data_IF_903670248679
#
_entry.id   IF_903670248679
#
_cell.length_a   1.000
_cell.length_b   1.000
_cell.length_c   1.000
_cell.angle_alpha   90.00
_cell.angle_beta   90.00
_cell.angle_gamma   90.00
#
_symmetry.space_group_name_H-M   'P 1'
#
loop_
_entity.id
_entity.type
_entity.pdbx_description
1 polymer ?
#
# COMPACT_ATOMS: atom_id res chain seq x y z
N UNK A 1 4.47 -26.37 10.62
CA UNK A 1 5.78 -25.88 9.75
C UNK A 1 5.70 -27.34 8.71
N UNK A 2 5.80 -27.62 8.28
CA UNK A 2 5.93 -29.22 7.53
C UNK A 2 7.44 -29.34 6.65
N UNK A 3 7.49 -27.80 5.72
CA UNK A 3 8.76 -27.96 5.28
C UNK A 3 9.01 -26.44 5.31
N UNK A 4 10.29 -25.74 5.35
CA UNK A 4 10.74 -24.92 4.81
C UNK A 4 11.70 -24.58 3.75
N UNK A 5 11.28 -23.33 2.67
CA UNK A 5 12.38 -22.95 1.80
C UNK A 5 13.12 -22.84 2.28
N UNK A 6 14.30 -22.06 1.64
CA UNK A 6 15.39 -21.28 1.82
C UNK A 6 15.09 -20.27 1.28
N UNK A 7 15.05 -18.86 2.52
CA UNK A 7 14.90 -17.91 2.80
C UNK A 7 15.51 -16.52 2.41
N UNK A 8 16.95 -17.10 2.32
CA UNK A 8 18.05 -15.88 1.93
C UNK A 8 17.28 -15.24 0.70
N UNK A 9 16.73 -15.42 -0.21
CA UNK A 9 16.69 -13.98 -1.80
C UNK A 9 15.40 -13.65 -1.01
N UNK A 10 14.49 -14.22 -0.25
CA UNK A 10 13.26 -13.59 0.01
C UNK A 10 13.18 -12.35 1.05
N UNK A 11 14.39 -12.59 2.23
CA UNK A 11 14.86 -12.01 3.22
C UNK A 11 15.59 -10.54 2.21
N UNK A 12 16.67 -10.96 1.38
CA UNK A 12 17.13 -10.11 0.76
C UNK A 12 16.94 -9.06 -0.06
N UNK A 13 15.67 -9.20 -0.21
CA UNK A 13 14.62 -8.72 -1.44
C UNK A 13 13.79 -7.85 -0.06
N UNK A 14 13.20 -8.49 0.41
CA UNK A 14 12.78 -7.35 1.47
C UNK A 14 13.40 -6.33 1.99
N UNK A 15 14.64 -6.86 2.62
CA UNK A 15 16.03 -6.05 3.11
C UNK A 15 16.35 -4.51 2.28
N UNK A 16 15.87 -5.06 0.85
CA UNK A 16 16.12 -3.72 -0.01
C UNK A 16 14.79 -2.97 -0.29
N UNK A 17 13.45 -3.21 -0.22
CA UNK A 17 12.24 -2.82 -0.25
C UNK A 17 12.39 -1.68 1.06
N UNK A 18 12.89 -2.38 2.36
CA UNK A 18 12.81 -1.62 3.85
C UNK A 18 13.80 -0.46 3.51
N UNK A 19 14.84 -0.29 3.35
CA UNK A 19 15.88 0.41 2.89
C UNK A 19 16.13 1.17 2.38
N UNK A 20 15.10 1.09 1.03
CA UNK A 20 14.37 2.41 -0.13
C UNK A 20 13.34 3.25 0.85
N UNK A 21 12.25 2.18 1.62
CA UNK A 21 11.36 3.08 2.18
C UNK A 21 12.01 3.97 3.20
N UNK A 22 13.21 3.34 4.14
CA UNK A 22 13.77 4.37 5.23
C UNK A 22 14.58 5.46 4.65
N UNK A 23 15.42 5.23 3.62
CA UNK A 23 15.88 6.41 2.35
C UNK A 23 14.75 7.29 2.28
N UNK A 24 13.61 7.20 1.53
CA UNK A 24 12.64 8.01 1.25
C UNK A 24 11.50 8.57 2.63
N UNK A 25 11.97 7.59 3.24
CA UNK A 25 11.07 8.49 4.75
C UNK A 25 12.33 9.36 5.41
N UNK A 26 13.65 9.16 4.96
CA UNK A 26 14.82 10.02 5.75
C UNK A 26 14.41 11.81 4.93
N UNK A 27 14.41 11.59 3.51
CA UNK A 27 14.20 12.38 2.48
C UNK A 27 13.19 13.58 2.58
N UNK A 28 12.13 12.58 2.80
CA UNK A 28 10.51 13.34 3.44
C UNK A 28 10.72 14.09 4.12
N UNK A 29 11.04 13.49 5.32
CA UNK A 29 11.20 14.29 6.51
C UNK A 29 12.24 15.35 6.39
N UNK A 30 12.81 15.61 6.00
CA UNK A 30 14.36 16.43 5.38
C UNK A 30 13.22 17.86 4.84
N UNK A 31 12.89 17.21 3.39
CA UNK A 31 11.55 18.17 2.73
C UNK A 31 10.37 18.85 3.34
N UNK A 32 9.66 17.97 4.31
CA UNK A 32 8.98 18.79 4.96
C UNK A 32 9.25 19.75 6.01
N UNK A 33 10.55 19.44 7.04
CA UNK A 33 11.37 20.64 7.66
C UNK A 33 11.80 22.01 6.78
N UNK A 34 11.92 21.22 5.39
CA UNK A 34 12.54 22.59 4.76
C UNK A 34 11.72 23.71 4.25
N UNK A 35 10.34 22.57 3.66
CA UNK A 35 8.90 23.27 3.29
C UNK A 35 8.16 24.51 4.40
N UNK A 36 8.50 23.93 5.83
CA UNK A 36 7.47 24.31 6.91
C UNK A 36 8.66 25.19 7.36
N UNK A 37 9.65 25.46 6.95
CA UNK A 37 11.13 26.49 7.99
C UNK A 37 11.58 25.84 9.58
N UNK A 38 11.56 24.58 9.32
CA UNK A 38 11.73 23.93 10.91
C UNK A 38 13.18 24.37 11.50
N UNK A 39 13.68 24.42 12.35
CA UNK A 39 14.76 24.53 12.87
C UNK A 39 15.51 23.43 12.88
N UNK A 40 14.70 21.90 12.86
CA UNK A 40 15.42 20.72 12.83
C UNK A 40 14.36 20.03 12.14
N UNK A 41 14.78 18.50 11.74
CA UNK A 41 14.15 17.41 10.97
C UNK A 41 13.45 16.81 11.80
N UNK A 42 12.49 16.54 11.99
CA UNK A 42 11.61 15.33 13.00
C UNK A 42 10.97 14.28 11.96
N UNK A 43 12.13 13.59 12.30
CA UNK A 43 12.22 11.71 11.70
C UNK A 43 11.05 10.85 12.21
N UNK A 44 10.08 10.29 11.62
CA UNK A 44 9.12 9.06 12.24
C UNK A 44 10.27 8.51 13.07
N UNK A 45 8.82 7.90 13.95
CA UNK A 45 9.04 7.14 14.98
C UNK A 45 9.93 5.29 14.48
N UNK A 46 9.49 4.99 13.55
CA UNK A 46 10.67 3.91 12.67
C UNK A 46 11.73 4.38 12.48
N UNK A 47 12.14 5.36 12.37
CA UNK A 47 13.40 5.95 11.85
C UNK A 47 14.35 6.48 13.45
N UNK A 48 13.73 6.90 14.14
CA UNK A 48 14.04 7.41 15.42
C UNK A 48 14.58 6.67 16.49
N UNK A 49 13.66 5.13 16.73
CA UNK A 49 13.46 3.98 17.42
C UNK A 49 14.50 3.26 16.84
N UNK A 50 14.78 3.35 15.55
CA UNK A 50 15.91 2.33 14.90
C UNK A 50 17.55 3.63 14.84
N UNK A 51 17.82 4.78 15.05
CA UNK A 51 18.92 5.38 14.95
C UNK A 51 20.14 4.68 15.29
N UNK A 52 20.54 3.69 16.65
CA UNK A 52 21.69 2.99 16.56
C UNK A 52 21.95 2.28 15.51
N UNK A 53 20.62 1.94 15.13
CA UNK A 53 21.32 0.72 13.87
C UNK A 53 22.41 1.82 13.11
N UNK A 54 23.43 1.04 12.61
CA UNK A 54 24.83 2.01 11.83
C UNK A 54 24.08 2.41 10.66
N UNK A 55 23.27 2.03 9.80
CA UNK A 55 23.29 2.07 8.51
C UNK A 55 22.10 3.69 8.53
N UNK A 56 21.20 3.50 9.24
CA UNK A 56 20.43 4.70 9.54
C UNK A 56 20.53 5.69 10.41
N UNK A 57 21.33 5.56 11.16
CA UNK A 57 22.56 6.89 12.19
C UNK A 57 23.30 6.90 10.64
N UNK A 58 23.79 7.14 10.07
CA UNK A 58 24.47 7.38 8.46
C UNK A 58 23.74 7.70 7.85
N UNK A 59 22.51 7.71 7.15
CA UNK A 59 21.18 7.80 6.26
C UNK A 59 20.94 9.69 7.24
N UNK A 60 20.92 9.25 8.41
CA UNK A 60 19.83 10.75 9.39
C UNK A 60 21.09 11.56 9.40
N UNK A 61 22.04 11.70 9.65
CA UNK A 61 23.39 12.07 9.91
C UNK A 61 23.09 13.11 8.25
N UNK A 62 23.45 11.93 7.19
CA UNK A 62 23.31 12.79 5.88
C UNK A 62 22.80 13.57 5.21
N UNK A 63 21.47 13.28 5.80
CA UNK A 63 19.85 14.04 5.35
C UNK A 63 19.99 15.47 6.65
N UNK A 64 20.31 15.48 7.67
CA UNK A 64 20.17 16.82 8.86
C UNK A 64 21.98 17.67 8.09
N UNK A 65 22.95 16.71 7.42
CA UNK A 65 23.84 18.18 6.71
C UNK A 65 23.20 18.66 5.83
N UNK A 66 22.63 17.46 4.96
CA UNK A 66 22.03 18.50 3.29
C UNK A 66 20.93 19.94 4.33
N UNK A 67 20.10 19.65 5.20
CA UNK A 67 19.35 20.50 5.66
C UNK A 67 20.14 21.60 6.01
N UNK A 68 21.16 21.58 7.03
CA UNK A 68 21.51 22.29 7.11
C UNK A 68 22.59 23.33 6.18
N UNK A 69 23.04 22.62 5.28
CA UNK A 69 23.45 23.37 4.21
C UNK A 69 23.16 24.20 3.79
N UNK A 70 21.73 23.52 3.45
CA UNK A 70 20.63 24.66 1.73
C UNK A 70 20.38 25.21 3.02
N UNK A 71 19.95 25.44 4.03
CA UNK A 71 19.68 26.21 5.18
C UNK A 71 20.16 27.53 5.16
N UNK A 72 21.67 27.26 5.10
CA UNK A 72 22.68 27.71 5.05
C UNK A 72 22.52 29.18 4.38
N UNK A 73 22.23 28.10 3.10
CA UNK A 73 23.04 28.66 1.74
C UNK A 73 21.53 29.64 1.25
N UNK A 74 20.57 29.78 1.99
CA UNK A 74 19.43 30.12 1.80
C UNK A 74 19.59 31.51 2.58
N UNK A 75 19.64 31.72 3.52
CA UNK A 75 20.04 32.38 4.49
C UNK A 75 20.86 33.41 4.40
N UNK A 76 21.98 33.23 3.99
CA UNK A 76 22.93 33.69 3.09
C UNK A 76 22.44 33.97 1.87
N UNK A 77 21.93 33.63 1.14
CA UNK A 77 21.22 34.51 0.05
C UNK A 77 20.36 35.99 0.18
N UNK A 78 19.54 35.79 1.48
CA UNK A 78 18.53 36.45 1.68
C UNK A 78 19.23 37.50 2.49
N UNK A 79 20.45 37.18 3.65
CA UNK A 79 21.11 38.36 4.10
C UNK A 79 21.74 38.89 3.42
N UNK A 80 22.29 38.47 1.99
CA UNK A 80 23.21 39.28 1.15
C UNK A 80 22.21 40.76 0.32
N UNK A 81 20.58 40.04 0.35
CA UNK A 81 19.83 40.68 -0.55
C UNK A 81 19.43 41.93 0.86
N UNK A 82 19.30 41.67 1.93
CA UNK A 82 19.28 42.68 3.11
C UNK A 82 20.14 43.84 3.42
N UNK A 83 21.50 42.86 2.94
CA UNK A 83 22.29 44.23 3.51
C UNK A 83 22.14 44.94 2.18
N UNK A 84 22.05 44.73 1.06
CA UNK A 84 21.68 45.69 -0.57
C UNK A 84 20.71 46.59 -0.03
N UNK A 85 19.32 45.98 0.79
CA UNK A 85 18.18 47.11 1.07
C UNK A 85 18.69 48.07 1.88
N UNK A 86 20.11 47.94 2.98
CA UNK A 86 20.35 48.40 3.45
C UNK A 86 20.96 49.87 2.90
N UNK A 87 21.97 49.59 2.52
CA UNK A 87 22.48 49.75 1.48
C UNK A 87 21.91 51.25 0.57
N UNK A 88 21.43 50.66 -0.14
CA UNK A 88 19.95 51.58 -0.92
C UNK A 88 18.93 52.46 -0.12
N UNK A 89 19.06 52.44 1.14
CA UNK A 89 18.17 53.38 2.11
C UNK A 89 19.18 54.14 2.56
N UNK A 90 20.68 53.85 2.83
CA UNK A 90 21.40 55.09 3.33
C UNK A 90 21.47 55.74 1.63
N UNK A 91 21.28 55.59 0.62
CA UNK A 91 21.47 56.09 -0.34
C UNK A 91 20.95 57.15 -0.76
N UNK A 92 19.23 56.43 -0.37
CA UNK A 92 18.05 57.48 -0.32
C UNK A 92 18.30 58.03 1.06
N UNK A 93 18.85 58.13 2.28
CA UNK A 93 18.84 59.19 2.88
C UNK A 93 19.82 60.23 2.65
N UNK A 94 21.08 60.25 2.05
CA UNK A 94 21.87 60.59 0.96
C UNK A 94 20.82 61.79 -0.03
N UNK A 95 20.34 61.21 -0.95
CA UNK A 95 19.37 62.04 -1.78
C UNK A 95 18.74 62.95 -1.46
N UNK A 96 17.76 62.60 0.11
CA UNK A 96 16.65 63.05 0.96
C UNK A 96 17.57 64.50 1.84
N UNK A 97 19.10 64.19 1.78
CA UNK A 97 19.43 65.52 2.86
C UNK A 97 20.09 66.47 1.37
N UNK A 98 20.45 66.25 0.27
CA UNK A 98 20.47 66.64 -1.12
C UNK A 98 19.17 67.81 -1.50
N UNK A 99 18.54 66.87 -1.46
CA UNK A 99 16.82 67.26 -1.57
C UNK A 99 16.89 68.35 -0.83
N UNK A 100 16.64 68.43 0.82
CA UNK A 100 16.37 69.71 1.55
C UNK A 100 17.00 70.80 1.47
N UNK A 101 18.52 70.46 0.92
CA UNK A 101 19.46 71.32 1.03
C UNK A 101 19.09 72.35 -0.32
N UNK A 102 18.76 71.58 -1.47
CA UNK A 102 18.22 72.07 -2.78
C UNK A 102 17.04 73.03 -2.54
N UNK A 103 16.15 72.25 -1.95
CA UNK A 103 14.60 73.38 -1.52
C UNK A 103 14.93 74.65 -0.87
N UNK A 104 15.99 74.02 0.32
CA UNK A 104 16.48 75.93 0.80
C UNK A 104 16.59 76.62 0.04
N UNK A 105 17.98 76.31 -0.89
CA UNK A 105 18.50 76.91 -2.19
C UNK A 105 17.22 77.87 -2.96
N UNK A 106 16.31 76.69 -3.32
CA UNK A 106 15.19 77.26 -4.67
C UNK A 106 14.37 78.04 -3.48
N UNK A 107 14.07 78.51 -2.30
CA UNK A 107 12.94 79.28 -1.31
C UNK A 107 14.22 80.47 -1.44
N UNK A 108 15.05 80.53 -1.15
CA UNK A 108 15.97 82.04 -1.25
C UNK A 108 16.40 82.86 -2.21
N UNK A 109 16.39 81.88 -3.71
CA UNK A 109 16.43 82.03 -4.75
C UNK A 109 15.32 82.77 -5.15
N UNK A 110 13.73 82.20 -4.71
CA UNK A 110 12.43 82.70 -5.09
C UNK A 110 12.01 84.27 -4.12
N UNK A 111 12.88 84.10 -3.36
CA UNK A 111 13.05 85.34 -2.52
C UNK A 111 13.43 86.87 -3.46
N UNK A 112 14.84 86.33 -3.55
CA UNK A 112 15.75 86.91 -4.66
C UNK A 112 15.08 87.76 -5.35
N UNK A 113 14.67 86.40 -6.56
CA UNK A 113 13.99 86.67 -7.47
C UNK A 113 12.43 87.97 -7.51
N UNK A 114 11.32 87.92 -6.63
CA UNK A 114 10.49 88.51 -6.04
C UNK A 114 11.10 89.55 -6.12
N UNK A 115 12.23 90.01 -5.28
CA UNK A 115 13.29 91.14 -5.03
C UNK A 115 13.45 91.88 -6.35
N UNK A 116 13.95 90.89 -6.93
CA UNK A 116 14.48 91.35 -8.27
C UNK A 116 13.65 91.60 -9.26
N UNK A 117 12.29 90.79 -9.51
CA UNK A 117 10.79 91.53 -10.12
C UNK A 117 10.10 92.56 -9.57
N UNK A 118 10.44 93.28 -8.39
CA UNK A 118 9.70 94.84 -7.88
C UNK A 118 11.01 95.76 -8.31
N UNK A 119 12.20 94.99 -8.41
CA UNK A 119 13.33 96.13 -9.50
C UNK A 119 13.18 96.31 -10.03
N UNK A 120 12.69 95.54 -11.09
CA UNK A 120 12.96 95.45 -12.38
C UNK A 120 11.03 96.55 -13.02
N UNK A 121 10.52 95.99 -12.13
CA UNK A 121 9.08 97.03 -11.79
C UNK A 121 9.04 98.36 -12.14
N UNK A 122 9.94 98.69 -10.98
CA UNK A 122 10.68 100.25 -10.77
C UNK A 122 11.68 100.52 -11.98
N UNK A 123 12.22 99.85 -13.17
CA UNK A 123 13.03 100.20 -14.02
C UNK A 123 14.52 100.69 -13.29
N UNK A 124 14.82 99.97 -12.07
CA UNK A 124 16.00 100.10 -11.22
C UNK A 124 17.31 99.06 -11.89
N UNK A 125 16.50 98.28 -12.50
CA UNK A 125 17.86 96.88 -12.78
C UNK A 125 17.68 96.60 -14.24
N UNK A 126 18.37 96.10 -15.08
CA UNK A 126 17.78 95.83 -16.31
C UNK A 126 17.08 94.35 -16.63
N UNK A 127 16.52 93.80 -17.49
CA UNK A 127 15.64 92.84 -17.97
C UNK A 127 16.68 91.71 -17.71
N UNK A 128 18.29 91.47 -18.28
CA UNK A 128 19.26 90.50 -18.15
C UNK A 128 19.33 90.29 -16.63
N UNK A 129 19.43 90.95 -16.35
CA UNK A 129 19.92 90.27 -14.64
C UNK A 129 18.31 89.43 -14.24
N UNK A 130 16.84 90.08 -14.37
CA UNK A 130 16.15 89.43 -14.31
C UNK A 130 16.01 87.58 -14.56
N UNK A 131 16.09 88.30 -16.20
CA UNK A 131 16.46 86.96 -16.78
C UNK A 131 17.47 85.45 -16.24
N UNK A 132 18.53 85.88 -15.78
CA UNK A 132 19.72 85.48 -14.89
C UNK A 132 19.46 84.85 -14.08
N UNK A 133 18.61 85.42 -13.08
CA UNK A 133 17.72 84.66 -11.78
C UNK A 133 16.70 83.89 -11.95
N UNK A 134 15.49 83.99 -12.64
CA UNK A 134 14.73 83.01 -13.67
C UNK A 134 15.44 81.60 -14.38
N UNK A 135 16.30 81.93 -14.92
CA UNK A 135 17.13 80.95 -15.40
C UNK A 135 17.93 80.11 -14.58
N UNK A 136 18.46 80.61 -13.69
CA UNK A 136 19.25 80.24 -11.88
C UNK A 136 18.00 79.34 -11.33
N UNK A 137 17.16 79.68 -11.06
CA UNK A 137 15.37 78.92 -10.74
C UNK A 137 15.08 78.17 -11.31
N UNK A 138 14.87 77.81 -12.65
CA UNK A 138 14.52 76.91 -13.49
C UNK A 138 15.42 75.39 -13.69
N UNK A 139 16.90 76.26 -13.33
CA UNK A 139 18.15 75.41 -13.61
C UNK A 139 18.52 74.22 -11.86
N UNK A 140 17.71 75.02 -11.38
CA UNK A 140 17.71 74.37 -9.80
C UNK A 140 16.39 73.61 -9.53
N UNK A 141 15.43 73.89 -9.65
CA UNK A 141 14.00 73.18 -10.28
C UNK A 141 14.11 71.74 -10.89
N UNK A 142 14.97 71.94 -12.15
CA UNK A 142 15.45 70.96 -12.73
C UNK A 142 16.45 69.96 -12.07
N UNK A 143 17.50 70.55 -11.32
CA UNK A 143 18.64 69.62 -10.60
C UNK A 143 17.46 69.09 -8.93
N UNK A 144 16.54 69.54 -8.63
CA UNK A 144 15.69 68.72 -7.81
C UNK A 144 14.92 67.84 -8.11
N UNK A 145 14.00 68.27 -9.34
CA UNK A 145 13.70 67.30 -10.21
C UNK A 145 14.59 65.72 -9.94
N UNK A 146 15.88 66.06 -10.68
CA UNK A 146 16.50 65.05 -11.17
C UNK A 146 16.59 64.03 -9.76
N UNK A 147 16.92 64.87 -8.55
CA UNK A 147 16.81 64.22 -7.01
C UNK A 147 16.26 63.37 -7.18
N UNK A 148 14.66 63.47 -7.04
CA UNK A 148 13.63 62.93 -6.46
C UNK A 148 13.52 62.09 -7.36
N UNK A 149 14.03 62.16 -8.92
CA UNK A 149 13.98 60.98 -9.86
C UNK A 149 14.46 59.54 -9.48
N UNK A 150 16.23 60.26 -9.13
CA UNK A 150 17.25 59.01 -7.83
C UNK A 150 16.61 58.71 -7.16
N UNK A 151 16.02 58.85 -6.08
CA UNK A 151 15.31 58.72 -5.20
C UNK A 151 14.18 57.77 -5.65
N UNK A 152 13.28 57.93 -6.22
CA UNK A 152 12.21 57.12 -7.07
C UNK A 152 12.97 55.66 -7.21
N UNK A 153 14.14 55.92 -8.25
CA UNK A 153 14.98 54.58 -8.79
C UNK A 153 15.70 53.94 -7.59
N UNK A 154 16.08 54.46 -6.98
CA UNK A 154 16.53 53.77 -5.65
C UNK A 154 15.34 53.18 -4.59
N UNK A 155 14.61 53.78 -4.52
CA UNK A 155 12.71 52.96 -3.86
C UNK A 155 12.74 51.46 -4.82
N UNK A 156 12.86 51.79 -6.03
CA UNK A 156 12.86 50.50 -7.31
C UNK A 156 13.51 49.71 -7.01
N UNK A 157 14.73 49.81 -6.16
CA UNK A 157 15.81 48.77 -6.67
C UNK A 157 15.35 48.22 -5.32
N UNK A 158 15.40 48.72 -4.19
CA UNK A 158 14.28 48.27 -2.94
C UNK A 158 13.71 47.15 -3.05
N UNK A 159 12.32 47.64 -3.70
CA UNK A 159 10.96 46.70 -4.29
C UNK A 159 11.79 45.72 -5.02
N UNK A 160 12.48 45.91 -5.73
CA UNK A 160 12.68 44.56 -7.10
C UNK A 160 13.95 43.50 -5.65
N UNK A 161 14.62 44.00 -4.90
CA UNK A 161 15.35 43.12 -3.82
C UNK A 161 14.18 42.23 -2.69
N UNK A 162 13.19 43.26 -1.85
CA UNK A 162 12.08 42.64 -1.53
C UNK A 162 11.54 41.32 -2.05
N UNK A 163 10.92 42.08 -3.78
CA UNK A 163 10.74 40.67 -4.80
C UNK A 163 11.47 39.64 -4.73
N UNK A 164 12.74 39.80 -4.65
CA UNK A 164 13.81 38.79 -5.02
C UNK A 164 14.04 38.01 -3.39
N UNK A 165 13.90 38.23 -2.35
CA UNK A 165 13.89 37.55 -1.44
C UNK A 165 12.90 36.86 -1.32
N UNK A 166 11.37 37.30 -1.66
CA UNK A 166 10.43 36.65 -1.48
C UNK A 166 10.05 35.51 -2.44
N UNK A 167 10.40 35.31 -3.59
CA UNK A 167 11.34 34.41 -4.69
C UNK A 167 12.07 33.10 -4.29
N UNK A 168 12.77 33.71 -3.57
CA UNK A 168 13.34 32.42 -2.92
C UNK A 168 12.55 31.54 -2.04
N UNK A 169 11.58 32.30 -1.11
CA UNK A 169 11.07 31.47 -0.34
C UNK A 169 9.93 30.97 -1.37
N UNK A 170 9.39 31.25 -2.47
CA UNK A 170 8.67 30.51 -3.49
C UNK A 170 9.30 29.43 -4.43
N UNK A 171 10.09 29.47 -4.56
CA UNK A 171 11.03 28.76 -5.28
C UNK A 171 11.26 27.38 -4.86
N UNK A 172 11.50 27.58 -3.32
CA UNK A 172 11.90 26.90 -2.28
C UNK A 172 10.83 25.75 -1.95
N UNK A 173 9.82 26.58 -1.89
CA UNK A 173 8.29 25.37 -2.09
C UNK A 173 7.79 25.18 -2.49
N UNK A 174 7.89 25.56 -4.10
CA UNK A 174 7.52 24.78 -5.08
C UNK A 174 8.57 23.84 -5.55
N UNK A 175 9.59 23.56 -5.64
CA UNK A 175 10.88 22.70 -5.48
C UNK A 175 10.70 21.76 -4.56
N UNK A 176 10.69 22.00 -3.66
CA UNK A 176 9.83 20.85 -2.26
C UNK A 176 8.65 20.31 -2.68
N UNK A 177 7.61 20.91 -3.03
CA UNK A 177 6.33 20.62 -3.21
C UNK A 177 6.47 19.68 -4.54
N UNK A 178 7.10 19.70 -5.26
CA UNK A 178 7.64 18.80 -6.83
C UNK A 178 8.32 17.50 -6.48
N UNK A 179 9.30 17.84 -5.18
CA UNK A 179 10.18 16.47 -4.43
C UNK A 179 9.27 15.38 -3.75
N UNK A 180 8.50 16.07 -2.90
CA UNK A 180 7.49 15.25 -1.86
C UNK A 180 6.64 14.51 -3.22
N UNK A 181 5.85 14.96 -3.88
CA UNK A 181 5.11 14.56 -4.84
C UNK A 181 5.88 12.96 -5.38
N UNK A 182 7.20 13.67 -6.20
CA UNK A 182 7.67 12.36 -6.70
C UNK A 182 8.22 11.18 -5.26
N UNK A 183 8.63 11.58 -4.21
CA UNK A 183 8.62 10.72 -3.27
C UNK A 183 7.54 9.88 -2.68
N UNK A 184 6.20 10.61 -2.51
CA UNK A 184 5.29 10.08 -2.14
C UNK A 184 4.49 9.00 -3.02
N UNK A 185 4.77 9.07 -4.13
CA UNK A 185 4.44 8.19 -5.63
C UNK A 185 5.44 7.01 -5.71
N UNK A 186 6.98 7.29 -5.15
CA UNK A 186 7.65 5.97 -5.11
C UNK A 186 7.87 5.14 -3.51
N UNK A 187 7.61 6.37 -2.94
CA UNK A 187 7.14 5.06 -1.49
C UNK A 187 5.59 4.40 -1.33
N UNK A 188 4.78 4.39 -1.94
CA UNK A 188 3.45 4.01 -2.39
C UNK A 188 3.90 2.68 -3.30
N UNK A 189 4.56 2.97 -4.32
CA UNK A 189 5.17 1.99 -5.05
C UNK A 189 6.31 0.88 -4.24
N UNK A 190 7.01 1.28 -3.81
CA UNK A 190 7.88 0.48 -2.68
C UNK A 190 7.20 -0.70 -1.44
N UNK A 191 5.84 0.44 -0.83
CA UNK A 191 5.01 -0.15 0.46
C UNK A 191 4.40 -1.45 -0.85
N UNK A 192 3.83 -1.29 -1.71
CA UNK A 192 3.15 -2.18 -2.83
C UNK A 192 4.05 -3.89 -2.66
N UNK A 193 5.37 -3.10 -3.18
CA UNK A 193 6.54 -4.22 -2.57
C UNK A 193 6.53 -4.63 -1.77
N UNK A 194 6.54 -4.28 -0.58
CA UNK A 194 6.62 -4.63 0.48
C UNK A 194 6.28 -5.92 0.76
N UNK A 195 4.70 -4.91 0.84
CA UNK A 195 3.63 -6.81 1.25
C UNK A 195 3.70 -7.58 0.16
N UNK A 196 4.09 -7.67 -1.25
CA UNK A 196 4.32 -8.49 -1.70
C UNK A 196 5.49 -9.51 -1.44
N UNK A 197 6.72 -8.35 -0.60
CA UNK A 197 7.93 -9.09 -0.41
C UNK A 197 7.57 -10.13 1.33
N UNK A 198 7.04 -9.43 2.01
CA UNK A 198 6.47 -10.06 3.20
C UNK A 198 5.56 -11.56 2.62
N UNK A 199 4.84 -11.31 1.98
CA UNK A 199 3.56 -12.82 1.61
C UNK A 199 4.97 -13.40 1.03
N UNK A 200 5.73 -13.12 0.09
CA UNK A 200 6.58 -14.21 -0.45
C UNK A 200 7.35 -14.90 1.18
N UNK A 201 8.18 -13.95 1.95
CA UNK A 201 8.21 -14.70 2.93
C UNK A 201 7.23 -15.54 3.85
N UNK A 202 6.15 -15.10 3.96
CA UNK A 202 5.35 -15.85 4.72
C UNK A 202 5.35 -17.30 3.79
N UNK A 203 4.95 -17.06 3.08
CA UNK A 203 5.23 -18.30 2.31
C UNK A 203 6.06 -19.17 1.97
N UNK A 204 7.32 -19.33 2.56
CA UNK A 204 8.42 -20.08 2.82
C UNK A 204 7.97 -21.16 3.95
N UNK A 205 7.50 -21.18 4.76
CA UNK A 205 6.96 -21.65 5.62
C UNK A 205 5.78 -22.49 5.29
N UNK A 206 5.75 -23.88 4.37
CA UNK A 206 4.85 -24.27 4.22
C UNK A 206 4.33 -25.18 5.30
N UNK A 207 2.79 -24.64 5.69
CA UNK A 207 2.36 -25.31 6.51
C UNK A 207 1.26 -26.40 6.20
N UNK A 208 0.84 -27.22 7.12
CA UNK A 208 -0.04 -28.20 7.05
C UNK A 208 -1.29 -27.03 7.05
N UNK A 209 -2.79 -27.97 6.02
CA UNK A 209 -4.14 -26.80 5.86
C UNK A 209 -4.76 -27.37 7.26
N UNK A 210 -4.61 -28.84 7.33
CA UNK A 210 -5.69 -29.12 8.42
C UNK A 210 -4.58 -30.43 9.64
N UNK A 211 -5.02 -30.46 10.71
CA UNK A 211 -4.21 -31.78 11.77
C UNK A 211 -4.53 -33.26 10.73
N UNK A 212 -3.34 -33.75 10.51
CA UNK A 212 -3.40 -34.97 10.17
C UNK A 212 -1.76 -35.87 10.39
N UNK A 213 -2.35 -36.79 9.45
CA UNK A 213 -0.97 -38.07 9.31
C UNK A 213 -0.42 -37.56 8.12
N UNK A 214 1.00 -37.45 7.88
CA UNK A 214 1.68 -37.33 6.45
C UNK A 214 1.88 -38.39 5.80
N UNK A 215 1.03 -38.52 4.17
CA UNK A 215 1.30 -39.87 3.44
C UNK A 215 1.96 -39.83 2.46
N UNK A 216 2.37 -40.72 1.75
CA UNK A 216 3.41 -39.88 0.39
C UNK A 216 4.76 -38.90 0.06
N UNK A 217 5.49 -38.65 1.14
CA UNK A 217 6.39 -37.77 1.09
C UNK A 217 7.37 -37.70 -0.31
N UNK A 218 7.29 -36.40 -1.04
CA UNK A 218 7.67 -36.69 -2.43
C UNK A 218 8.92 -36.24 -2.28
N UNK A 219 9.14 -35.17 -1.27
CA UNK A 219 10.71 -34.47 -0.94
C UNK A 219 11.22 -35.25 0.18
N UNK A 220 12.73 -36.08 0.09
CA UNK A 220 13.35 -36.11 0.89
C UNK A 220 14.57 -35.62 1.04
N UNK A 221 15.40 -34.80 0.70
CA UNK A 221 16.73 -34.36 0.43
C UNK A 221 16.75 -32.51 0.52
N UNK A 222 17.69 -32.66 2.10
CA UNK A 222 17.32 -31.23 2.42
C UNK A 222 18.41 -30.30 1.18
N UNK A 223 18.37 -29.22 0.69
CA UNK A 223 18.66 -28.40 -0.64
C UNK A 223 18.06 -28.80 -1.53
N UNK A 224 16.86 -29.77 -1.53
CA UNK A 224 16.45 -30.27 -2.96
C UNK A 224 15.35 -29.56 -3.58
N UNK A 225 15.83 -29.33 -5.11
CA UNK A 225 14.65 -27.91 -6.13
C UNK A 225 13.78 -28.66 -5.59
N UNK A 226 11.97 -27.81 -5.33
CA UNK A 226 10.99 -28.25 -5.90
C UNK A 226 10.32 -27.57 -6.65
N UNK A 227 9.73 -27.65 -7.70
CA UNK A 227 8.99 -27.20 -8.63
C UNK A 227 7.88 -26.24 -8.86
N UNK A 228 7.40 -25.37 -8.93
CA UNK A 228 6.06 -25.00 -8.58
C UNK A 228 5.27 -25.62 -9.00
N UNK A 229 3.83 -25.98 -8.09
CA UNK A 229 2.94 -26.84 -8.12
C UNK A 229 2.94 -28.03 -8.07
N UNK A 230 4.31 -28.74 -7.68
CA UNK A 230 4.48 -29.77 -7.59
C UNK A 230 3.96 -30.41 -6.14
N UNK A 231 3.56 -31.76 -5.93
CA UNK A 231 2.84 -32.38 -4.64
C UNK A 231 4.26 -33.01 -3.63
N UNK A 232 4.16 -31.94 -2.71
CA UNK A 232 5.09 -32.03 -1.72
C UNK A 232 5.12 -33.65 -0.98
N UNK A 233 3.80 -33.70 -0.24
CA UNK A 233 3.17 -34.47 0.32
C UNK A 233 1.93 -34.61 0.26
N UNK A 234 0.96 -35.62 1.20
CA UNK A 234 -0.61 -36.00 0.83
C UNK A 234 -0.42 -35.73 2.58
N UNK A 235 -1.76 -35.08 3.38
CA UNK A 235 -2.05 -35.24 4.35
C UNK A 235 -3.47 -35.70 4.91
N UNK A 236 -3.54 -36.71 5.48
CA UNK A 236 -4.71 -37.76 5.31
C UNK A 236 -5.23 -37.05 7.24
N UNK A 237 -6.58 -36.12 7.01
CA UNK A 237 -7.00 -36.22 8.08
C UNK A 237 -7.43 -36.78 8.86
N UNK A 238 -7.02 -36.70 10.35
CA UNK A 238 -7.27 -37.32 11.78
C UNK A 238 -9.12 -37.42 12.47
N UNK A 239 -9.48 -36.43 11.98
CA UNK A 239 -10.67 -35.69 12.44
C UNK A 239 -12.01 -36.08 11.37
N UNK A 240 -11.40 -36.41 10.27
CA UNK A 240 -12.72 -36.90 9.63
C UNK A 240 -13.74 -37.92 10.45
N UNK A 241 -14.68 -38.03 10.33
CA UNK A 241 -15.81 -39.02 10.56
C UNK A 241 -15.70 -40.36 9.41
N UNK A 242 -15.23 -41.34 9.84
CA UNK A 242 -15.03 -42.42 8.75
C UNK A 242 -16.34 -42.29 7.64
N UNK A 243 -16.77 -42.61 6.69
CA UNK A 243 -17.59 -42.68 6.24
C UNK A 243 -17.72 -44.21 5.14
N UNK A 244 -18.50 -44.90 4.97
CA UNK A 244 -19.07 -46.05 4.11
C UNK A 244 -19.41 -45.84 2.45
N UNK A 245 -18.77 -45.94 1.80
CA UNK A 245 -19.43 -45.76 0.48
C UNK A 245 -19.60 -46.97 -0.16
N UNK A 246 -20.86 -47.09 -0.61
CA UNK A 246 -21.33 -48.73 -0.76
C UNK A 246 -21.59 -48.24 -2.46
N UNK A 247 -21.33 -49.30 -3.51
CA UNK A 247 -21.50 -49.35 -4.69
C UNK A 247 -22.80 -50.40 -4.91
N UNK A 248 -23.80 -49.36 -5.57
CA UNK A 248 -25.18 -49.79 -6.16
C UNK A 248 -25.39 -49.78 -7.55
N UNK A 249 -25.74 -51.33 -7.87
CA UNK A 249 -26.62 -51.28 -9.39
C UNK A 249 -27.53 -50.57 -10.00
N UNK A 250 -26.88 -49.71 -11.15
CA UNK A 250 -28.21 -48.84 -11.67
C UNK A 250 -29.65 -48.99 -11.41
N UNK A 251 -29.75 -50.76 -11.70
CA UNK A 251 -31.17 -51.18 -11.22
C UNK A 251 -31.79 -50.98 -10.06
N UNK A 252 -31.03 -50.61 -9.25
CA UNK A 252 -31.20 -51.17 -7.87
C UNK A 252 -31.44 -49.47 -7.35
N UNK A 253 -31.29 -48.78 -7.80
CA UNK A 253 -30.71 -47.21 -7.59
C UNK A 253 -32.10 -46.08 -6.96
N UNK A 254 -33.44 -46.65 -7.46
CA UNK A 254 -34.49 -46.28 -7.52
C UNK A 254 -35.24 -46.64 -5.98
N UNK A 255 -34.81 -47.83 -5.34
CA UNK A 255 -34.59 -48.57 -3.96
C UNK A 255 -34.14 -47.40 -2.61
N UNK A 256 -33.12 -46.79 -3.26
CA UNK A 256 -32.00 -46.12 -2.49
C UNK A 256 -32.57 -44.60 -2.25
N UNK A 257 -32.74 -43.98 -0.65
CA UNK A 257 -33.46 -42.70 -0.35
C UNK A 257 -32.38 -42.42 0.55
N UNK A 258 -31.94 -40.79 0.77
CA UNK A 258 -31.38 -40.17 1.40
C UNK A 258 -32.14 -40.45 2.64
N UNK A 259 -31.08 -40.69 4.01
CA UNK A 259 -31.62 -40.84 4.77
C UNK A 259 -32.49 -42.06 5.15
N UNK A 260 -31.96 -42.77 4.65
CA UNK A 260 -32.50 -44.59 4.48
C UNK A 260 -31.33 -45.69 5.24
N UNK A 261 -31.77 -46.36 6.38
CA UNK A 261 -31.39 -46.68 7.37
C UNK A 261 -30.83 -48.12 6.76
N UNK A 262 -29.21 -48.14 6.91
CA UNK A 262 -28.33 -49.67 6.54
C UNK A 262 -27.71 -49.90 7.49
N UNK A 263 -27.45 -51.41 7.21
CA UNK A 263 -27.07 -52.16 8.09
C UNK A 263 -25.88 -52.16 7.45
N UNK A 264 -24.76 -52.04 8.19
CA UNK A 264 -23.24 -52.44 8.07
C UNK A 264 -22.78 -53.79 8.85
N UNK A 265 -22.17 -54.40 7.30
CA UNK A 265 -21.12 -55.99 8.27
C UNK A 265 -19.54 -55.45 7.90
N UNK A 266 -19.09 -55.31 8.53
CA UNK A 266 -17.03 -55.26 8.40
C UNK A 266 -16.88 -56.76 8.56
N UNK A 267 -16.68 -57.01 6.91
CA UNK A 267 -16.00 -58.29 6.32
C UNK A 267 -14.26 -58.14 6.94
N UNK A 268 -13.87 -57.51 7.19
CA UNK A 268 -12.26 -57.51 7.72
C UNK A 268 -12.31 -58.44 9.46
N UNK A 269 -13.07 -58.62 10.21
CA UNK A 269 -13.45 -58.97 11.44
C UNK A 269 -13.93 -60.23 11.12
N UNK A 270 -13.71 -61.33 11.64
CA UNK A 270 -14.53 -62.46 12.01
C UNK A 270 -15.72 -62.59 12.09
N UNK A 271 -16.13 -63.27 11.35
CA UNK A 271 -18.47 -62.85 11.23
C UNK A 271 -18.74 -63.65 13.08
N UNK A 272 -18.06 -64.54 13.99
CA UNK A 272 -18.67 -64.53 15.28
C UNK A 272 -19.12 -63.56 16.34
N UNK A 273 -18.24 -62.78 16.11
CA UNK A 273 -17.63 -61.41 17.05
C UNK A 273 -18.19 -59.96 16.30
N UNK A 274 -18.52 -59.75 15.56
CA UNK A 274 -18.68 -58.49 15.12
C UNK A 274 -20.36 -58.02 15.03
N UNK A 275 -19.46 -57.16 15.72
CA UNK A 275 -21.36 -56.17 15.80
C UNK A 275 -22.17 -55.71 14.44
N UNK A 276 -23.36 -55.86 14.18
CA UNK A 276 -23.69 -55.03 12.92
C UNK A 276 -23.54 -53.33 13.48
N UNK A 277 -23.11 -52.38 12.57
CA UNK A 277 -23.52 -51.64 12.87
C UNK A 277 -24.02 -50.36 12.17
N UNK A 278 -24.92 -49.87 12.60
CA UNK A 278 -25.81 -48.96 11.79
C UNK A 278 -25.59 -47.19 11.82
N UNK A 279 -25.89 -47.56 9.82
CA UNK A 279 -25.25 -46.00 9.49
C UNK A 279 -26.59 -45.26 8.82
N UNK A 280 -26.39 -44.41 7.72
CA UNK A 280 -27.81 -43.62 7.25
C UNK A 280 -27.10 -43.26 5.95
N UNK A 281 -28.12 -43.32 4.78
CA UNK A 281 -27.62 -42.96 3.27
C UNK A 281 -27.10 -41.79 3.49
N UNK A 282 -26.34 -40.67 3.57
CA UNK A 282 -25.75 -39.40 3.35
C UNK A 282 -25.80 -38.93 2.60
N UNK A 283 -25.68 -39.40 1.14
CA UNK A 283 -25.83 -38.86 -0.33
C UNK A 283 -25.76 -40.01 -1.35
N UNK A 284 -26.03 -39.91 -2.65
CA UNK A 284 -26.04 -40.74 -3.81
C UNK A 284 -25.54 -39.74 -4.61
N UNK A 285 -24.55 -40.20 -5.30
CA UNK A 285 -23.80 -39.56 -6.59
C UNK A 285 -25.44 -39.54 -7.41
N UNK A 286 -25.19 -38.02 -7.97
CA UNK A 286 -26.30 -37.54 -9.11
C UNK A 286 -26.19 -37.96 -10.56
N UNK A 287 -24.97 -38.86 -10.81
CA UNK A 287 -24.45 -39.71 -12.09
C UNK A 287 -24.03 -40.65 -11.35
N UNK A 288 -23.85 -41.66 -13.00
CA UNK A 288 -23.45 -43.01 -13.10
C UNK A 288 -21.78 -42.98 -13.05
N UNK A 289 -21.08 -43.65 -12.42
CA UNK A 289 -19.70 -43.58 -12.37
C UNK A 289 -19.04 -44.96 -12.87
N UNK A 290 -18.60 -44.77 -13.79
CA UNK A 290 -17.92 -46.60 -14.73
C UNK A 290 -16.44 -46.13 -13.85
N UNK A 291 -16.00 -47.72 -13.57
CA UNK A 291 -14.60 -48.17 -13.09
C UNK A 291 -14.55 -48.84 -14.32
N UNK A 292 -13.62 -47.91 -15.24
CA UNK A 292 -12.54 -48.13 -16.31
C UNK A 292 -11.89 -49.43 -16.15
N UNK A 293 -11.85 -50.01 -15.12
CA UNK A 293 -10.63 -51.51 -15.05
C UNK A 293 -11.89 -52.61 -14.62
N UNK A 294 -12.81 -52.40 -14.30
CA UNK A 294 -13.68 -53.54 -14.06
C UNK A 294 -15.26 -52.97 -14.96
N UNK A 295 -14.89 -52.52 -15.80
CA UNK A 295 -15.93 -52.03 -17.12
C UNK A 295 -17.51 -52.29 -16.70
N UNK A 296 -18.24 -51.95 -15.26
CA UNK A 296 -19.15 -51.96 -14.42
C UNK A 296 -19.25 -50.16 -14.09
N UNK A 297 -20.85 -50.21 -14.16
CA UNK A 297 -21.54 -48.89 -14.22
C UNK A 297 -22.30 -48.92 -12.67
N UNK A 298 -22.07 -48.00 -11.36
CA UNK A 298 -22.53 -48.06 -10.46
C UNK A 298 -23.02 -46.54 -9.93
N UNK A 299 -23.82 -46.22 -8.94
CA UNK A 299 -24.40 -45.28 -8.27
C UNK A 299 -23.02 -45.41 -7.13
N UNK A 300 -22.49 -44.56 -6.41
CA UNK A 300 -21.87 -44.21 -5.55
C UNK A 300 -22.63 -43.83 -3.83
N UNK A 301 -23.20 -44.77 -3.19
CA UNK A 301 -23.84 -44.08 -2.29
C UNK A 301 -23.00 -44.13 -0.60
N UNK A 302 -23.18 -43.01 -0.45
CA UNK A 302 -22.41 -42.11 0.84
C UNK A 302 -23.20 -42.48 2.34
N UNK A 303 -22.75 -43.40 3.28
CA UNK A 303 -23.11 -43.77 4.28
C UNK A 303 -22.47 -43.34 5.33
N UNK A 304 -23.14 -42.57 6.59
CA UNK A 304 -22.85 -41.87 7.65
C UNK A 304 -23.09 -42.57 8.92
N UNK A 305 -21.87 -43.73 9.65
CA UNK A 305 -22.07 -44.24 10.26
C UNK A 305 -23.18 -43.16 12.07
N UNK A 306 -23.91 -43.50 13.14
CA UNK A 306 -24.52 -43.42 13.94
C UNK A 306 -23.42 -43.10 14.98
N UNK A 307 -23.53 -42.45 15.94
CA UNK A 307 -22.77 -42.03 17.09
C UNK A 307 -23.38 -43.19 18.00
N UNK A 308 -24.05 -43.71 18.00
CA UNK A 308 -24.15 -44.88 18.49
C UNK A 308 -23.75 -45.94 18.41
N UNK A 309 -23.20 -46.48 17.32
CA UNK A 309 -23.16 -47.45 16.45
C UNK A 309 -21.55 -47.46 16.95
N UNK A 310 -20.45 -46.19 16.65
CA UNK A 310 -19.61 -45.57 16.53
C UNK A 310 -18.91 -46.29 18.25
N UNK A 311 -19.87 -45.78 19.19
CA UNK A 311 -19.75 -46.33 20.32
C UNK A 311 -19.64 -47.58 20.67
N UNK A 312 -20.14 -48.27 19.90
CA UNK A 312 -20.33 -50.31 20.13
C UNK A 312 -19.32 -50.77 19.53
N UNK A 313 -18.89 -49.75 17.85
CA UNK A 313 -17.89 -50.62 17.54
C UNK A 313 -16.33 -49.93 18.31
N UNK A 314 -16.31 -48.70 19.33
CA UNK A 314 -15.40 -49.04 20.07
C UNK A 314 -14.25 -49.69 20.09
N UNK A 315 -14.85 -50.45 20.22
CA UNK A 315 -13.51 -51.75 20.33
C UNK A 315 -13.08 -52.33 19.86
N UNK A 316 -14.09 -51.46 18.09
CA UNK A 316 -12.85 -52.21 16.61
C UNK A 316 -11.77 -50.64 16.28
N UNK A 317 -10.71 -51.01 15.90
CA UNK A 317 -10.11 -50.11 15.32
C UNK A 317 -10.45 -50.08 13.53
N UNK A 318 -11.38 -49.12 13.42
CA UNK A 318 -11.84 -48.61 11.94
C UNK A 318 -10.73 -48.06 11.62
N UNK A 319 -10.57 -48.17 9.72
CA UNK A 319 -9.63 -48.02 9.22
C UNK A 319 -9.82 -47.59 7.80
N UNK A 320 -9.54 -46.81 7.43
CA UNK A 320 -9.85 -46.21 5.90
C UNK A 320 -8.86 -47.62 4.94
N UNK A 321 -9.91 -47.81 3.98
CA UNK A 321 -9.90 -48.81 2.81
C UNK A 321 -10.37 -50.16 3.42
N UNK A 322 -10.82 -50.46 4.69
CA UNK A 322 -11.32 -52.01 5.01
C UNK A 322 -12.98 -51.88 4.33
N UNK A 323 -12.91 -53.45 3.83
CA UNK A 323 -14.21 -53.52 2.98
C UNK A 323 -15.58 -53.84 3.94
N UNK A 324 -16.39 -53.51 3.55
CA UNK A 324 -17.16 -53.56 4.93
C UNK A 324 -18.96 -53.88 3.26
N UNK A 325 -19.45 -54.78 4.27
CA UNK A 325 -21.04 -55.24 3.36
C UNK A 325 -22.16 -54.45 3.96
N UNK A 326 -22.64 -53.92 3.16
CA UNK A 326 -23.89 -53.03 3.49
C UNK A 326 -25.13 -53.44 2.56
N UNK A 327 -26.19 -53.49 4.14
CA UNK A 327 -27.25 -53.79 3.66
C UNK A 327 -28.50 -52.72 3.77
N UNK A 328 -28.95 -52.10 2.73
CA UNK A 328 -30.26 -51.40 2.57
C UNK A 328 -31.27 -51.92 2.51
N UNK A 329 -32.12 -51.45 3.74
CA UNK A 329 -33.57 -51.79 4.25
C UNK A 329 -33.97 -50.93 3.22
N UNK A 330 -35.02 -52.17 2.44
CA UNK A 330 -36.27 -51.61 1.33
C UNK A 330 -37.38 -51.62 2.26
N UNK A 331 -38.58 -50.91 1.65
CA UNK A 331 -39.71 -51.10 2.81
C UNK A 331 -40.00 -52.24 2.57
N UNK A 332 -41.19 -52.29 3.65
CA UNK A 332 -41.53 -53.92 4.11
C UNK A 332 -42.87 -53.90 2.98
N UNK A 333 -42.46 -54.85 2.58
CA UNK A 333 -43.67 -55.53 1.21
C UNK A 333 -44.89 -56.34 2.03
N UNK A 334 -45.70 -56.47 1.43
CA UNK A 334 -46.81 -57.46 2.36
C UNK A 334 -46.60 -58.82 1.58
N UNK A 335 -46.88 -60.15 2.12
CA UNK A 335 -46.16 -61.36 1.15
C UNK A 335 -47.02 -61.59 0.45
N UNK A 336 -48.13 -60.77 0.11
CA UNK A 336 -49.20 -60.83 -1.22
C UNK A 336 -48.17 -60.55 -2.36
N UNK A 337 -48.14 -59.23 -1.87
CA UNK A 337 -47.13 -58.48 -2.94
C UNK A 337 -45.92 -59.11 -3.64
N UNK A 338 -45.19 -60.12 -2.87
CA UNK A 338 -44.23 -60.21 -2.98
C UNK A 338 -44.63 -62.04 -3.99
N UNK A 339 -45.66 -62.26 -3.60
CA UNK A 339 -46.13 -63.51 -4.80
C UNK A 339 -46.67 -63.27 -5.88
N UNK A 340 -47.60 -62.01 -6.01
CA UNK A 340 -47.75 -61.92 -7.08
C UNK A 340 -47.21 -60.92 -8.05
N UNK A 341 -45.87 -60.18 -7.89
CA UNK A 341 -45.17 -59.19 -8.40
C UNK A 341 -44.49 -60.52 -9.88
N UNK A 342 -44.02 -61.52 -9.45
CA UNK A 342 -44.03 -62.15 -10.90
C UNK A 342 -44.79 -62.52 -11.92
N UNK A 343 -45.63 -62.86 -11.67
CA UNK A 343 -47.50 -62.92 -12.31
C UNK A 343 -47.56 -61.62 -13.21
N UNK A 344 -47.61 -59.87 -11.88
CA UNK A 344 -47.88 -59.06 -12.53
C UNK A 344 -46.73 -58.62 -13.75
N UNK A 345 -45.23 -58.87 -13.55
CA UNK A 345 -44.10 -58.13 -14.25
C UNK A 345 -44.35 -59.29 -15.41
N UNK A 346 -45.01 -60.36 -15.54
CA UNK A 346 -44.78 -61.05 -16.44
C UNK A 346 -46.15 -60.49 -17.65
N UNK A 347 -47.55 -60.53 -16.59
CA UNK A 347 -48.59 -59.92 -17.45
C UNK A 347 -47.97 -58.56 -18.24
N UNK A 348 -47.58 -57.57 -17.87
CA UNK A 348 -46.90 -56.46 -18.12
C UNK A 348 -46.28 -56.50 -19.06
N UNK A 349 -44.84 -57.44 -19.28
CA UNK A 349 -44.49 -57.84 -20.31
C UNK A 349 -44.86 -58.31 -21.49
N UNK A 350 -45.85 -58.97 -21.10
CA UNK A 350 -46.95 -59.65 -21.97
C UNK A 350 -47.84 -58.69 -22.81
N UNK A 351 -47.84 -57.79 -22.37
CA UNK A 351 -48.88 -56.19 -22.67
C UNK A 351 -48.54 -55.34 -23.53
N UNK A 352 -46.69 -55.50 -23.86
CA UNK A 352 -46.33 -54.63 -24.09
C UNK A 352 -45.55 -54.64 -24.90
N UNK A 353 -46.22 -55.38 -26.07
CA UNK A 353 -45.51 -55.73 -27.36
C UNK A 353 -46.42 -55.12 -28.21
N UNK A 354 -45.73 -53.89 -28.73
CA UNK A 354 -46.04 -52.97 -30.17
C UNK A 354 -45.34 -52.01 -30.05
#
# INVERSE_FOLDING_TARGET
VLVRLDDTVARANLAIVDNGLDELSARRARLIAERDGAQAVLYPEQLSGNAHAPQIGHLIDGENRLFALRRQAREGKISQLRERIVQFRQEIAGIEAQLRSKQQEISLTKIELEGMRDLWKKKLVPISRLADRERAEARLDGENGQLIAAAAQTRGRISEMELAIIQIDQDLRSEVAGELREIDGKMSELRERQIAAEQTLKQIDIRAPQSGRVHQLAVHTIGGVIAPGEAIMQIVPSADALVVEARVAPQDIDQVRIGQNATLRLSAFSQQITPEVEGQVDRISPDLIEDQKAGVAYYAVRIVLTQSSLKQAGSLELKPGMPAEVFLRTGDRTVLSYLLKPLTDQASRAFRGD
#
